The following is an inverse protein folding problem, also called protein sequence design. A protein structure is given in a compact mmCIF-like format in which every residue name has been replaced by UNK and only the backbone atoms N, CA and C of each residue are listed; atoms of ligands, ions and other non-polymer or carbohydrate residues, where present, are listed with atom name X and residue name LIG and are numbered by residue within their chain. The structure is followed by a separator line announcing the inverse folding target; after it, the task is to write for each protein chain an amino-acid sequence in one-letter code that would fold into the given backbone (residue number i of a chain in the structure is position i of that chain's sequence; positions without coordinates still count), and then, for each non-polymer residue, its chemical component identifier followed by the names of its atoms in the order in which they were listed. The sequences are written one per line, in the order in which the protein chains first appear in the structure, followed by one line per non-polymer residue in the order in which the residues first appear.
data_IF_215090837354
#
_entry.id   IF_215090837354
#
_cell.length_a   1.000
_cell.length_b   1.000
_cell.length_c   1.000
_cell.angle_alpha   90.00
_cell.angle_beta   90.00
_cell.angle_gamma   90.00
#
_symmetry.space_group_name_H-M   'P 1'
#
loop_
_entity.id
_entity.type
_entity.pdbx_description
1 polymer ?
#
# COMPACT_ATOMS: atom_id res chain seq x y z
N UNK A 1 -20.79 4.32 -17.49
CA UNK A 1 -20.15 3.75 -16.19
C UNK A 1 -21.57 3.74 -15.25
N UNK A 2 -21.70 2.78 -14.47
CA UNK A 2 -22.45 2.91 -13.63
C UNK A 2 -22.33 3.51 -12.25
N UNK A 3 -23.18 4.38 -11.80
CA UNK A 3 -23.65 5.26 -10.83
C UNK A 3 -24.09 4.42 -9.31
N UNK A 4 -22.98 4.05 -8.39
CA UNK A 4 -22.77 3.29 -7.40
C UNK A 4 -23.90 3.81 -6.53
N UNK A 5 -25.23 3.18 -6.69
CA UNK A 5 -26.55 3.12 -5.50
C UNK A 5 -25.83 3.77 -3.70
N UNK A 6 -25.49 4.42 -3.86
CA UNK A 6 -25.43 5.36 -2.18
C UNK A 6 -26.66 5.28 -1.70
N UNK A 7 -26.55 4.47 0.00
CA UNK A 7 -27.91 4.05 0.55
C UNK A 7 -28.37 5.71 0.99
N UNK A 8 -29.28 6.04 0.64
CA UNK A 8 -30.28 7.31 1.29
C UNK A 8 -29.26 7.36 2.48
N UNK A 9 -28.53 8.62 2.94
CA UNK A 9 -28.09 9.33 4.31
C UNK A 9 -27.05 8.93 4.32
N UNK A 10 -25.87 8.35 3.30
CA UNK A 10 -24.37 7.64 3.54
C UNK A 10 -23.66 9.28 2.78
N UNK A 11 -23.39 10.10 3.20
CA UNK A 11 -22.53 10.97 2.34
C UNK A 11 -21.36 10.99 2.81
N UNK A 12 -20.34 10.71 2.38
CA UNK A 12 -18.47 10.38 1.90
C UNK A 12 -17.83 11.58 2.50
N UNK A 13 -17.39 11.68 4.11
CA UNK A 13 -16.69 12.62 4.83
C UNK A 13 -15.60 12.29 3.91
N UNK A 14 -14.79 12.90 3.52
CA UNK A 14 -13.79 13.14 2.58
C UNK A 14 -12.66 13.33 3.82
N UNK A 15 -12.95 14.67 4.57
CA UNK A 15 -11.90 15.04 6.28
C UNK A 15 -11.93 13.85 6.88
N UNK A 16 -12.84 13.40 7.21
CA UNK A 16 -12.63 11.87 8.04
C UNK A 16 -11.77 10.72 7.50
N UNK A 17 -12.14 10.47 6.30
CA UNK A 17 -11.26 9.75 5.70
C UNK A 17 -9.84 9.73 5.64
N UNK A 18 -9.65 10.81 5.29
CA UNK A 18 -8.18 11.89 4.73
C UNK A 18 -7.48 11.35 6.05
N UNK A 19 -7.92 11.99 7.56
CA UNK A 19 -7.87 11.52 9.03
C UNK A 19 -7.32 10.34 9.19
N UNK A 20 -8.20 9.65 9.41
CA UNK A 20 -8.16 7.82 9.25
C UNK A 20 -6.89 7.22 8.54
N UNK A 21 -7.19 7.66 7.07
CA UNK A 21 -5.83 7.47 6.29
C UNK A 21 -4.05 7.39 6.84
N UNK A 22 -4.58 8.96 7.37
CA UNK A 22 -3.04 9.08 8.32
C UNK A 22 -2.94 8.65 9.54
N UNK A 23 -3.77 8.47 10.13
CA UNK A 23 -3.58 8.23 11.90
C UNK A 23 -3.54 7.48 12.28
N UNK A 24 -4.88 6.42 11.91
CA UNK A 24 -5.32 5.11 12.34
C UNK A 24 -4.46 4.15 12.13
N UNK A 25 -4.18 3.83 13.86
CA UNK A 25 -2.95 2.02 13.92
C UNK A 25 -3.41 0.77 13.24
N UNK A 26 -4.39 0.92 12.85
CA UNK A 26 -5.19 -0.57 12.23
C UNK A 26 -4.90 -0.53 11.11
N UNK A 27 -5.40 0.49 10.51
CA UNK A 27 -4.72 0.90 9.08
C UNK A 27 -3.10 0.51 8.29
N UNK A 28 -2.60 1.25 9.62
CA UNK A 28 -1.10 1.09 9.29
C UNK A 28 -0.41 -0.33 9.59
N UNK A 29 -0.79 -0.69 10.56
CA UNK A 29 -0.44 -1.99 10.71
C UNK A 29 -0.86 -2.79 9.65
N UNK A 30 -2.38 -2.89 8.86
CA UNK A 30 -2.70 -3.31 7.79
C UNK A 30 -1.38 -3.21 6.04
N UNK A 31 -2.07 -1.85 6.69
CA UNK A 31 -0.70 -1.77 4.98
C UNK A 31 1.01 -2.23 5.11
N UNK A 32 1.29 -2.31 6.84
CA UNK A 32 2.67 -2.57 6.61
C UNK A 32 2.69 -4.36 6.59
N UNK A 33 1.68 -4.61 7.06
CA UNK A 33 1.74 -6.36 7.18
C UNK A 33 1.25 -6.87 5.83
N UNK A 34 0.81 -6.30 4.39
CA UNK A 34 0.29 -6.25 3.18
C UNK A 34 2.49 -5.60 2.16
N UNK A 35 2.52 -5.14 2.43
CA UNK A 35 3.88 -4.74 2.34
C UNK A 35 4.85 -5.84 2.82
N UNK A 36 5.24 -6.54 3.75
CA UNK A 36 6.11 -7.50 4.63
C UNK A 36 5.87 -9.02 3.24
N UNK A 37 4.75 -9.16 2.88
CA UNK A 37 4.38 -10.30 1.98
C UNK A 37 5.40 -10.12 0.67
N UNK A 38 5.35 -8.90 0.24
CA UNK A 38 6.28 -8.07 -1.01
C UNK A 38 7.54 -8.09 -0.32
N UNK A 39 8.02 -7.68 0.29
CA UNK A 39 9.42 -7.94 1.21
C UNK A 39 10.12 -8.84 1.16
N UNK A 40 8.80 -10.39 1.72
CA UNK A 40 9.78 -11.04 2.40
C UNK A 40 9.92 -12.27 0.88
N UNK A 41 8.85 -11.89 -0.20
CA UNK A 41 9.33 -12.14 -1.83
C UNK A 41 10.81 -11.90 -2.19
N UNK A 42 10.54 -10.31 -2.58
CA UNK A 42 11.71 -9.65 -2.59
C UNK A 42 12.66 -9.88 -2.32
N UNK A 43 13.05 -10.44 -0.88
CA UNK A 43 14.33 -10.69 -0.62
C UNK A 43 14.97 -8.90 0.45
N UNK A 44 14.00 -8.24 0.65
CA UNK A 44 13.92 -6.91 1.04
C UNK A 44 13.65 -6.62 2.68
N UNK A 45 12.94 -5.47 2.66
CA UNK A 45 12.61 -5.03 4.47
C UNK A 45 11.88 -3.49 3.53
N UNK A 46 10.58 -3.76 4.25
CA UNK A 46 9.62 -2.78 4.90
C UNK A 46 10.29 -1.40 5.53
N UNK A 47 9.11 -0.09 4.76
CA UNK A 47 9.72 1.09 5.57
C UNK A 47 8.31 1.59 5.58
N UNK A 48 7.83 2.30 6.66
CA UNK A 48 7.05 2.56 6.96
C UNK A 48 7.20 4.57 7.35
N UNK A 49 6.04 5.05 6.38
CA UNK A 49 5.94 6.37 6.45
C UNK A 49 4.80 6.98 6.12
N UNK A 50 4.74 8.49 6.38
CA UNK A 50 2.88 9.26 6.27
C UNK A 50 3.33 10.61 5.93
N UNK A 51 2.73 10.62 4.60
CA UNK A 51 2.84 11.77 4.23
C UNK A 51 1.22 12.45 3.87
N UNK A 52 0.42 12.48 3.04
CA UNK A 52 -1.29 13.05 3.03
C UNK A 52 -1.94 11.50 3.64
N UNK A 53 -1.13 10.27 3.48
CA UNK A 53 -1.60 9.28 3.94
C UNK A 53 -0.20 8.27 4.68
N UNK A 54 -0.63 6.92 5.39
CA UNK A 54 -0.10 6.10 5.33
C UNK A 54 1.03 5.23 4.98
N UNK A 55 1.63 5.01 4.52
CA UNK A 55 2.15 4.22 3.78
C UNK A 55 3.33 3.28 3.82
N UNK A 56 3.68 2.49 3.48
CA UNK A 56 4.89 0.89 3.71
C UNK A 56 5.47 1.01 1.93
N UNK A 57 6.44 1.52 2.01
CA UNK A 57 7.64 0.82 0.70
C UNK A 57 8.25 -0.54 1.01
N UNK A 58 8.56 -1.42 0.14
CA UNK A 58 9.55 -2.51 -0.52
C UNK A 58 10.47 -1.81 -0.69
N UNK A 59 11.18 -2.13 0.00
CA UNK A 59 12.77 -1.67 -0.30
C UNK A 59 13.80 -2.98 -0.36
N UNK A 60 14.53 -2.90 -1.68
CA UNK A 60 15.04 -3.89 -2.21
C UNK A 60 16.97 -3.46 -2.45
N UNK A 61 17.71 -4.29 -2.24
CA UNK A 61 19.36 -3.69 -2.89
C UNK A 61 19.05 -3.63 -4.06
N UNK A 62 19.68 -1.96 -4.30
CA UNK A 62 19.53 -1.39 -5.86
C UNK A 62 20.28 -1.93 -6.99
N UNK A 63 21.17 -3.29 -6.43
CA UNK A 63 21.69 -3.78 -7.65
C UNK A 63 20.66 -4.95 -7.79
N UNK A 64 20.32 -5.59 -7.30
CA UNK A 64 19.22 -6.90 -7.53
C UNK A 64 17.87 -5.95 -7.77
N UNK A 65 17.71 -4.85 -7.54
CA UNK A 65 16.15 -4.40 -8.38
C UNK A 65 16.86 -3.85 -9.85
N UNK A 66 17.50 -3.37 -10.10
CA UNK A 66 18.57 -2.88 -11.82
C UNK A 66 18.83 -4.01 -12.39
N UNK A 67 19.23 -5.67 -11.91
CA UNK A 67 19.41 -6.45 -12.71
C UNK A 67 18.22 -7.73 -12.70
N UNK A 68 17.29 -7.60 -11.72
CA UNK A 68 16.36 -8.91 -11.50
C UNK A 68 14.92 -8.05 -11.27
N UNK A 69 14.77 -6.87 -10.85
CA UNK A 69 13.61 -6.30 -10.81
C UNK A 69 12.81 -6.85 -9.89
N UNK A 70 13.53 -7.15 -8.49
CA UNK A 70 12.74 -8.08 -7.60
C UNK A 70 11.38 -7.65 -7.16
N UNK A 71 11.91 -5.99 -6.61
CA UNK A 71 10.41 -5.93 -6.10
C UNK A 71 9.36 -5.79 -6.82
N UNK A 72 9.38 -5.58 -8.38
CA UNK A 72 8.55 -5.72 -9.05
C UNK A 72 7.84 -6.88 -9.71
N UNK A 73 9.25 -7.75 -9.32
CA UNK A 73 8.40 -9.31 -10.40
C UNK A 73 7.20 -9.87 -8.23
N UNK A 74 8.36 -9.32 -7.28
CA UNK A 74 7.41 -9.56 -6.32
C UNK A 74 5.74 -8.97 -6.17
N UNK A 75 5.51 -8.02 -6.87
CA UNK A 75 4.75 -6.85 -6.60
C UNK A 75 3.83 -8.09 -8.09
N UNK A 76 4.33 -8.22 -9.35
CA UNK A 76 3.09 -9.19 -10.00
C UNK A 76 2.85 -10.66 -9.23
N UNK A 77 3.39 -10.74 -9.03
CA UNK A 77 3.23 -12.32 -7.99
C UNK A 77 2.34 -12.37 -7.22
N UNK A 78 2.11 -11.04 -6.60
CA UNK A 78 1.16 -10.72 -5.32
C UNK A 78 0.03 -10.46 -6.07
N UNK A 79 -0.38 -9.85 -7.27
CA UNK A 79 -0.87 -9.48 -8.20
C UNK A 79 -1.46 -8.25 -7.92
N UNK A 80 -0.58 -6.94 -7.45
CA UNK A 80 -0.40 -5.82 -7.10
C UNK A 80 -0.36 -5.09 -8.63
N UNK A 81 -1.02 -3.70 -8.51
CA UNK A 81 -0.92 -3.34 -9.64
C UNK A 81 0.35 -2.50 -9.20
N UNK A 82 1.08 -2.44 -10.43
CA UNK A 82 2.27 -1.70 -10.37
C UNK A 82 2.03 -0.50 -11.41
N UNK A 83 2.25 1.15 -10.91
CA UNK A 83 1.90 1.71 -11.37
C UNK A 83 3.25 3.39 -11.16
#
# INVERSE_FOLDING_TARGET
MARRNMKPGFHRDAKAIGRIAKNDKGLKAFIHDTAEQGAARAGGHVEDYVTDRSVSAVVVGAEDQAKDGKATKAAGELGWPIR
#
